data_IF_329544398936
#
_entry.id   IF_329544398936
#
_cell.length_a   1.000
_cell.length_b   1.000
_cell.length_c   1.000
_cell.angle_alpha   90.00
_cell.angle_beta   90.00
_cell.angle_gamma   90.00
#
_symmetry.space_group_name_H-M   'P 1'
#
loop_
_entity.id
_entity.type
_entity.pdbx_description
1 polymer ?
#
# COMPACT_ATOMS: atom_id res chain seq x y z
N UNK A 1 -18.12 -19.39 18.68
CA UNK A 1 -16.27 -19.26 18.65
C UNK A 1 -16.11 -18.85 19.66
N UNK A 2 -15.38 -19.53 20.37
CA UNK A 2 -13.49 -19.18 21.23
C UNK A 2 -12.71 -18.37 20.36
N UNK A 3 -12.64 -16.71 20.57
CA UNK A 3 -11.71 -16.32 20.18
C UNK A 3 -10.25 -16.89 20.24
N UNK A 4 -9.89 -17.99 20.21
CA UNK A 4 -8.45 -18.25 20.82
C UNK A 4 -7.91 -18.94 19.62
N UNK A 5 -8.28 -19.12 18.55
CA UNK A 5 -8.08 -19.97 17.64
C UNK A 5 -7.84 -19.25 16.21
N UNK A 6 -7.95 -17.78 15.91
CA UNK A 6 -7.64 -17.29 14.75
C UNK A 6 -6.31 -17.07 14.39
N UNK A 7 -5.76 -18.09 13.52
CA UNK A 7 -4.24 -18.06 12.99
C UNK A 7 -4.28 -16.97 12.16
N UNK A 8 -2.60 -16.50 11.88
CA UNK A 8 -2.42 -15.81 11.00
C UNK A 8 -1.16 -16.37 9.90
N UNK A 9 -1.43 -16.27 8.81
CA UNK A 9 -0.56 -17.12 8.28
C UNK A 9 0.38 -16.25 7.52
N UNK A 10 0.33 -15.51 6.89
CA UNK A 10 1.30 -13.90 6.29
C UNK A 10 0.54 -12.78 5.94
N UNK A 11 1.56 -12.11 6.27
CA UNK A 11 1.57 -10.17 6.40
C UNK A 11 2.16 -9.87 4.82
N UNK A 12 1.53 -9.05 4.33
CA UNK A 12 2.53 -7.84 2.85
C UNK A 12 2.88 -6.50 3.45
N UNK A 13 3.97 -6.14 3.62
CA UNK A 13 4.55 -5.50 4.42
C UNK A 13 4.79 -3.64 3.31
N UNK A 14 4.43 -4.27 2.05
CA UNK A 14 4.86 -2.87 0.89
C UNK A 14 5.41 -3.83 -0.21
N UNK A 15 5.86 -2.61 -0.66
CA UNK A 15 6.10 -1.21 -0.59
C UNK A 15 4.71 -0.77 -1.77
N UNK A 16 4.28 0.36 -1.15
CA UNK A 16 3.39 1.03 -1.92
C UNK A 16 3.53 1.73 -3.39
N UNK A 17 2.87 1.57 -3.90
CA UNK A 17 2.98 2.16 -5.71
C UNK A 17 4.07 1.15 -6.49
N UNK A 18 4.36 -0.22 -5.69
CA UNK A 18 4.87 -1.09 -6.64
C UNK A 18 4.17 -2.65 -7.18
N UNK A 19 3.03 -2.22 -7.35
CA UNK A 19 1.81 -2.91 -8.10
C UNK A 19 1.14 -4.10 -6.96
N UNK A 20 1.24 -3.65 -5.65
CA UNK A 20 0.47 -5.02 -4.86
C UNK A 20 -0.93 -4.91 -4.90
N UNK A 21 -1.19 -3.73 -5.25
CA UNK A 21 -2.61 -4.12 -5.52
C UNK A 21 -3.28 -5.37 -6.35
N UNK A 22 -2.56 -5.46 -7.53
CA UNK A 22 -2.39 -6.69 -8.50
C UNK A 22 -2.04 -7.85 -7.65
N UNK A 23 -1.49 -7.58 -6.70
CA UNK A 23 -1.16 -9.15 -6.05
C UNK A 23 -2.23 -9.10 -4.99
N UNK A 24 -2.77 -8.20 -4.36
CA UNK A 24 -3.93 -8.78 -3.76
C UNK A 24 -4.65 -9.09 -4.14
N UNK A 25 -5.49 -8.71 -5.69
CA UNK A 25 -6.46 -9.35 -6.24
C UNK A 25 -5.86 -10.78 -6.65
N UNK A 26 -4.69 -10.90 -7.05
CA UNK A 26 -4.56 -12.48 -7.33
C UNK A 26 -4.73 -13.09 -5.95
N UNK A 27 -4.00 -12.43 -5.73
CA UNK A 27 -4.48 -13.80 -3.87
C UNK A 27 -5.68 -13.52 -3.55
N UNK A 28 -6.89 -12.52 -3.81
CA UNK A 28 -7.69 -12.71 -3.30
C UNK A 28 -8.91 -13.86 -3.98
N UNK A 29 -8.15 -13.99 -5.43
CA UNK A 29 -8.74 -15.06 -6.45
C UNK A 29 -8.78 -16.62 -6.11
N UNK A 30 -7.52 -16.30 -4.91
CA UNK A 30 -7.26 -18.02 -4.71
C UNK A 30 -8.36 -18.59 -3.67
N UNK A 31 -8.36 -20.18 -4.01
CA UNK A 31 -9.66 -20.68 -3.51
C UNK A 31 -9.43 -21.24 -1.92
N UNK A 32 -8.22 -21.02 -1.40
CA UNK A 32 -7.36 -21.73 -0.32
C UNK A 32 -6.67 -20.02 0.74
N UNK A 33 -7.26 -18.93 -0.05
CA UNK A 33 -6.67 -17.62 0.85
C UNK A 33 -7.88 -16.95 0.64
N UNK A 34 -7.52 -16.25 2.14
CA UNK A 34 -9.04 -15.13 2.96
C UNK A 34 -7.89 -14.16 2.90
N UNK A 35 -8.53 -12.73 2.61
CA UNK A 35 -8.10 -11.50 3.30
C UNK A 35 -9.16 -10.39 3.44
N UNK A 36 -8.93 -10.04 4.56
CA UNK A 36 -10.21 -9.18 4.82
C UNK A 36 -10.77 -7.64 4.07
N UNK A 37 -12.19 -7.78 4.05
CA UNK A 37 -12.32 -6.95 3.06
C UNK A 37 -11.68 -5.54 2.61
N UNK A 38 -11.27 -4.99 3.84
CA UNK A 38 -10.32 -3.60 4.01
C UNK A 38 -8.55 -4.36 3.38
N UNK A 39 -8.67 -4.37 1.67
CA UNK A 39 -7.43 -5.03 1.61
C UNK A 39 -6.15 -4.12 1.90
N UNK A 40 -5.69 -3.30 3.01
CA UNK A 40 -5.32 -2.13 3.55
C UNK A 40 -5.64 -1.91 5.35
N UNK A 41 -5.13 -2.75 6.22
CA UNK A 41 -5.56 -2.63 7.37
C UNK A 41 -4.88 -1.27 7.93
N UNK A 42 -3.60 -1.34 7.83
CA UNK A 42 -2.83 -0.86 8.56
C UNK A 42 -2.62 -0.39 9.90
N UNK A 43 -3.25 -1.95 10.42
CA UNK A 43 -3.33 -1.89 11.84
C UNK A 43 -2.49 -1.68 12.55
N UNK A 44 -1.13 -2.16 12.49
CA UNK A 44 -0.14 -1.76 12.91
C UNK A 44 0.90 -0.69 12.98
N UNK A 45 0.49 0.42 12.21
CA UNK A 45 1.24 1.32 11.69
C UNK A 45 0.12 2.54 11.79
N UNK A 46 0.34 4.31 12.04
CA UNK A 46 -0.62 5.14 11.94
C UNK A 46 -0.40 5.92 10.86
N UNK A 47 -0.81 5.84 9.40
CA UNK A 47 -0.53 5.83 8.09
C UNK A 47 -1.26 7.80 8.27
N UNK A 48 -1.82 8.17 9.41
CA UNK A 48 -2.57 9.45 9.65
C UNK A 48 -1.43 10.41 10.00
N UNK A 49 -1.67 12.01 9.00
CA UNK A 49 -0.89 12.81 9.04
C UNK A 49 -1.04 13.28 10.57
N UNK A 50 -1.36 13.25 11.75
CA UNK A 50 -1.75 13.69 13.06
C UNK A 50 -0.66 13.06 13.93
N UNK A 51 0.28 11.88 13.85
CA UNK A 51 0.73 11.55 15.19
C UNK A 51 -0.20 10.77 15.95
N UNK A 52 -1.66 10.29 15.89
CA UNK A 52 -2.34 9.66 16.91
C UNK A 52 -1.56 8.31 17.27
N UNK A 53 -2.24 7.80 18.45
CA UNK A 53 -2.18 6.09 18.34
C UNK A 53 -2.68 5.53 16.90
N UNK A 54 -1.90 4.40 16.49
CA UNK A 54 -2.50 2.82 15.81
C UNK A 54 -3.74 2.65 15.97
N UNK A 55 -4.58 1.44 15.42
CA UNK A 55 -5.30 0.77 15.72
C UNK A 55 -4.45 -0.46 16.88
N UNK A 56 -3.47 -0.65 16.69
CA UNK A 56 -3.12 -1.55 17.81
C UNK A 56 -2.65 -1.26 19.22
N UNK A 57 -2.20 0.10 19.39
CA UNK A 57 -2.08 1.04 19.98
C UNK A 57 -3.86 1.25 20.92
N UNK A 58 -4.61 1.39 20.34
CA UNK A 58 -6.05 1.46 20.83
C UNK A 58 -6.43 0.53 21.16
N UNK A 59 -6.80 -0.69 20.45
CA UNK A 59 -7.26 -1.69 20.38
C UNK A 59 -6.51 -3.39 21.23
N UNK A 60 -5.69 -2.94 20.88
CA UNK A 60 -4.78 -3.91 21.41
C UNK A 60 -4.45 -5.33 19.94
N UNK A 61 -4.12 -6.44 20.25
CA UNK A 61 -4.03 -7.72 19.30
C UNK A 61 -5.11 -8.13 19.23
N UNK A 62 -5.92 -8.08 20.54
CA UNK A 62 -7.60 -8.71 19.97
C UNK A 62 -8.42 -7.66 18.99
N UNK A 63 -7.89 -6.47 18.79
CA UNK A 63 -9.18 -5.77 18.24
C UNK A 63 -8.67 -6.46 16.56
N UNK A 64 -7.50 -6.84 16.43
CA UNK A 64 -6.94 -7.28 15.24
C UNK A 64 -7.59 -8.52 14.93
N UNK A 65 -7.14 -9.57 15.82
CA UNK A 65 -7.92 -10.67 15.45
C UNK A 65 -9.72 -10.57 15.21
N UNK A 66 -10.30 -9.51 15.57
CA UNK A 66 -11.61 -9.75 15.53
C UNK A 66 -11.95 -9.17 13.71
N UNK A 67 -10.73 -8.22 12.93
CA UNK A 67 -10.92 -8.43 11.56
C UNK A 67 -10.69 -9.65 11.02
N UNK A 68 -10.57 -10.56 11.49
CA UNK A 68 -10.53 -12.24 10.95
C UNK A 68 -11.25 -13.08 11.51
N UNK A 69 -12.59 -12.65 12.68
CA UNK A 69 -13.50 -13.77 13.21
C UNK A 69 -14.38 -14.07 12.33
N UNK A 70 -14.73 -13.67 10.88
CA UNK A 70 -15.53 -14.10 9.41
C UNK A 70 -14.49 -14.88 8.98
N UNK A 71 -13.24 -15.34 8.89
CA UNK A 71 -12.34 -15.46 7.88
C UNK A 71 -12.83 -17.57 8.10
N UNK A 72 -12.86 -18.09 7.00
CA UNK A 72 -13.37 -19.52 7.02
C UNK A 72 -11.86 -20.27 7.64
N UNK A 73 -11.74 -21.47 7.97
CA UNK A 73 -11.55 -22.54 8.81
C UNK A 73 -10.17 -23.13 8.13
N UNK A 74 -10.84 -22.95 6.98
CA UNK A 74 -10.44 -23.91 6.13
C UNK A 74 -9.25 -23.21 4.96
N UNK A 75 -9.10 -21.99 5.04
CA UNK A 75 -8.54 -20.87 4.26
C UNK A 75 -6.83 -20.50 4.88
N UNK A 76 -6.03 -19.83 4.56
CA UNK A 76 -4.95 -19.48 5.12
C UNK A 76 -5.17 -18.18 4.96
N UNK A 77 -4.97 -17.06 6.25
CA UNK A 77 -5.24 -15.87 6.60
C UNK A 77 -4.33 -14.65 6.74
N UNK A 78 -4.18 -13.87 5.90
CA UNK A 78 -3.63 -12.50 5.53
C UNK A 78 -3.89 -11.51 5.32
N UNK A 79 -3.08 -10.37 5.74
CA UNK A 79 -3.35 -8.93 5.51
C UNK A 79 -2.43 -8.35 4.71
N UNK A 80 -2.30 -6.49 4.36
CA UNK A 80 -1.18 -6.10 3.81
C UNK A 80 -1.62 -4.94 4.47
N UNK A 81 -0.22 -4.02 4.28
CA UNK A 81 -0.38 -2.78 4.62
C UNK A 81 1.22 -2.45 4.18
N UNK A 82 0.98 -1.43 3.24
CA UNK A 82 2.31 -0.58 2.39
C UNK A 82 2.92 -0.03 3.44
N UNK A 83 2.66 0.44 4.97
CA UNK A 83 3.10 1.55 5.80
C UNK A 83 3.53 0.74 6.95
N UNK A 84 4.07 -0.83 7.17
CA UNK A 84 4.64 -1.83 7.24
C UNK A 84 6.02 -1.75 7.58
N UNK A 85 6.65 -1.83 5.94
CA UNK A 85 7.92 -1.52 6.04
C UNK A 85 8.37 -0.83 6.20
N UNK A 86 7.89 0.90 6.50
CA UNK A 86 8.84 1.91 6.81
C UNK A 86 9.07 2.10 7.77
N UNK A 87 8.02 1.28 8.67
CA UNK A 87 8.53 1.55 10.52
C UNK A 87 8.61 0.21 11.07
N UNK A 88 10.22 0.63 11.42
CA UNK A 88 10.69 -0.51 12.28
C UNK A 88 9.90 -0.95 13.73
N UNK A 89 8.98 -0.22 14.28
CA UNK A 89 8.45 -0.62 15.34
C UNK A 89 7.15 -2.11 14.96
N UNK A 90 6.80 -1.88 13.87
CA UNK A 90 5.62 -2.66 13.25
C UNK A 90 6.91 -4.26 12.67
N UNK A 91 7.79 -4.35 12.90
CA UNK A 91 8.55 -4.96 12.42
C UNK A 91 8.48 -5.92 13.41
N UNK A 92 8.69 -4.80 14.85
CA UNK A 92 8.81 -6.02 16.29
C UNK A 92 7.50 -6.61 16.96
N UNK A 93 6.31 -5.48 16.57
CA UNK A 93 5.23 -5.93 16.59
C UNK A 93 4.45 -6.96 15.95
N UNK A 94 5.16 -7.57 14.80
CA UNK A 94 4.80 -8.44 14.29
C UNK A 94 5.65 -9.85 14.63
N UNK A 95 6.78 -9.52 15.33
CA UNK A 95 7.98 -10.66 15.83
C UNK A 95 7.14 -10.88 16.81
N UNK A 96 6.86 -9.87 17.96
CA UNK A 96 6.25 -10.28 19.06
C UNK A 96 4.93 -11.32 18.85
N UNK A 97 4.03 -11.41 18.43
CA UNK A 97 2.89 -11.67 18.18
C UNK A 97 2.75 -12.88 17.22
N UNK A 98 4.02 -12.82 15.94
CA UNK A 98 3.64 -13.75 15.11
C UNK A 98 5.35 -14.36 14.53
N UNK A 99 6.12 -14.91 15.43
CA UNK A 99 7.62 -15.40 15.55
C UNK A 99 7.56 -15.87 14.40
N UNK A 100 6.59 -16.89 13.29
CA UNK A 100 6.63 -17.68 12.72
C UNK A 100 6.24 -17.15 11.42
N UNK A 101 5.22 -16.30 11.32
CA UNK A 101 4.81 -15.59 10.35
C UNK A 101 5.57 -15.67 8.50
N UNK A 102 4.62 -16.14 7.75
CA UNK A 102 4.96 -15.51 6.11
C UNK A 102 5.42 -13.97 6.05
N UNK A 103 6.45 -13.24 5.30
CA UNK A 103 6.44 -12.02 5.05
C UNK A 103 6.78 -11.76 3.77
N UNK A 104 5.88 -10.82 3.01
CA UNK A 104 5.62 -10.35 1.50
C UNK A 104 6.05 -9.09 0.81
N UNK A 105 6.93 -8.46 0.75
CA UNK A 105 7.02 -7.44 0.02
C UNK A 105 7.62 -7.15 -1.60
N UNK A 106 7.09 -6.09 -2.20
CA UNK A 106 7.41 -5.53 -3.58
C UNK A 106 7.59 -4.47 -3.67
N UNK A 107 9.06 -4.55 -4.36
CA UNK A 107 10.04 -4.06 -4.43
C UNK A 107 9.91 -3.35 -6.11
N UNK A 108 9.96 -1.74 -5.98
CA UNK A 108 9.89 -1.27 -7.63
C UNK A 108 11.06 -0.36 -7.68
N UNK A 109 11.64 -0.02 -8.33
CA UNK A 109 12.95 1.08 -8.91
C UNK A 109 12.88 1.91 -7.96
N UNK A 110 13.22 2.85 -6.31
CA UNK A 110 12.79 3.62 -5.81
C UNK A 110 12.62 4.62 -6.59
N UNK A 111 13.15 5.62 -7.69
CA UNK A 111 12.64 6.74 -8.50
C UNK A 111 11.64 6.48 -9.19
N UNK A 112 11.24 5.65 -9.55
CA UNK A 112 9.86 5.28 -10.55
C UNK A 112 9.12 4.89 -9.58
N UNK A 113 9.29 4.45 -8.33
CA UNK A 113 8.49 4.07 -7.05
C UNK A 113 7.57 5.62 -6.67
N UNK A 114 8.88 6.32 -6.65
CA UNK A 114 8.17 8.09 -5.82
C UNK A 114 7.90 8.60 -7.32
N UNK A 115 8.22 8.71 -8.01
CA UNK A 115 7.64 9.33 -9.34
C UNK A 115 5.86 9.10 -9.22
N UNK A 116 5.73 7.84 -9.10
CA UNK A 116 4.52 7.02 -9.36
C UNK A 116 3.63 7.17 -8.10
N UNK A 117 4.36 7.54 -7.50
CA UNK A 117 3.47 8.18 -5.93
C UNK A 117 3.00 10.02 -5.83
N UNK A 118 4.00 10.50 -6.39
CA UNK A 118 4.24 11.92 -6.37
C UNK A 118 2.62 11.86 -7.04
N UNK A 119 2.74 11.44 -8.83
CA UNK A 119 1.50 11.35 -9.73
C UNK A 119 -0.03 11.21 -8.53
N UNK A 120 0.09 10.14 -8.10
CA UNK A 120 -0.72 10.24 -7.42
C UNK A 120 -1.03 11.00 -6.52
N UNK A 121 -0.09 11.76 -5.73
CA UNK A 121 -0.38 12.87 -4.86
C UNK A 121 -1.12 14.18 -5.77
N UNK A 122 -0.85 14.54 -6.96
CA UNK A 122 -1.10 15.46 -7.64
C UNK A 122 -2.54 15.13 -8.15
N UNK A 123 -2.86 13.68 -8.91
CA UNK A 123 -4.02 13.61 -9.57
C UNK A 123 -5.29 13.57 -8.18
N UNK A 124 -4.79 12.31 -7.72
CA UNK A 124 -5.70 11.71 -6.71
C UNK A 124 -6.15 12.90 -5.44
N UNK A 125 -5.35 13.40 -4.66
CA UNK A 125 -4.89 13.91 -3.67
C UNK A 125 -5.01 15.38 -3.56
N UNK A 126 -4.62 16.04 -5.05
CA UNK A 126 -5.05 17.26 -5.27
C UNK A 126 -3.90 18.08 -4.25
N UNK A 127 -3.36 17.83 -3.64
CA UNK A 127 -2.20 18.38 -2.38
C UNK A 127 -1.14 18.97 -2.78
N UNK A 128 -0.51 17.55 -3.92
CA UNK A 128 0.79 18.12 -4.42
C UNK A 128 0.80 19.23 -5.62
N UNK A 129 1.58 20.46 -5.09
CA UNK A 129 1.83 21.90 -6.04
C UNK A 129 2.73 22.12 -6.53
N UNK A 130 3.80 21.85 -6.56
CA UNK A 130 5.24 21.72 -6.73
C UNK A 130 5.51 20.40 -7.39
N UNK A 131 6.65 21.19 -8.55
CA UNK A 131 7.10 20.07 -9.27
C UNK A 131 7.94 18.67 -8.66
N UNK A 132 7.96 17.60 -9.59
CA UNK A 132 8.84 16.43 -8.71
C UNK A 132 9.84 16.40 -8.01
N UNK A 133 10.84 17.34 -8.50
CA UNK A 133 11.90 17.18 -7.90
C UNK A 133 11.83 17.54 -6.33
N UNK A 134 11.40 18.99 -6.20
CA UNK A 134 11.41 20.25 -5.51
C UNK A 134 10.28 19.16 -4.30
N UNK A 135 9.21 18.39 -4.73
CA UNK A 135 8.37 17.35 -3.84
C UNK A 135 9.25 16.36 -3.38
N UNK A 136 10.13 15.94 -4.21
CA UNK A 136 10.96 14.67 -3.48
C UNK A 136 11.96 14.96 -2.23
N UNK A 137 12.43 16.46 -2.59
CA UNK A 137 13.56 16.52 -1.49
C UNK A 137 12.57 17.50 -0.62
N UNK A 138 11.61 17.73 -0.56
CA UNK A 138 10.78 18.50 0.74
C UNK A 138 10.68 17.68 1.99
N UNK A 139 11.54 18.87 2.81
CA UNK A 139 11.11 18.04 4.48
C UNK A 139 9.95 17.38 4.87
N UNK A 140 9.24 18.46 4.66
CA UNK A 140 7.02 18.03 4.89
C UNK A 140 6.71 17.38 3.50
N UNK A 141 5.88 16.43 3.53
CA UNK A 141 5.48 15.75 2.48
C UNK A 141 4.10 16.16 3.23
N UNK A 142 2.98 16.78 2.20
CA UNK A 142 1.64 17.30 2.60
C UNK A 142 0.87 15.61 2.60
N UNK A 143 0.93 14.74 1.93
CA UNK A 143 0.11 13.61 1.61
C UNK A 143 1.23 12.71 3.23
N UNK A 144 2.27 12.59 3.74
CA UNK A 144 3.72 12.34 4.67
C UNK A 144 4.01 12.71 5.33
N UNK A 145 3.49 13.43 7.09
CA UNK A 145 3.82 14.63 7.35
C UNK A 145 4.57 13.80 8.40
N UNK A 146 4.88 12.99 8.60
CA UNK A 146 6.10 12.05 9.76
C UNK A 146 7.27 11.64 9.40
N UNK A 147 7.61 12.54 8.16
CA UNK A 147 9.16 12.42 7.24
C UNK A 147 9.14 11.45 6.04
N UNK A 148 7.99 10.42 6.14
CA UNK A 148 8.01 9.38 4.86
C UNK A 148 7.80 9.77 3.52
N UNK A 149 8.21 10.75 3.32
CA UNK A 149 7.98 11.53 2.11
C UNK A 149 8.50 10.29 0.79
N UNK A 150 8.47 11.16 -0.50
CA UNK A 150 8.78 10.21 -1.88
C UNK A 150 10.29 9.35 -1.44
N UNK A 151 10.86 10.47 -1.22
CA UNK A 151 12.33 9.97 -0.70
C UNK A 151 12.60 8.89 -0.15
N UNK A 152 12.25 8.92 1.00
CA UNK A 152 12.85 7.94 2.51
C UNK A 152 12.27 6.78 1.95
N UNK A 153 10.87 6.40 1.16
CA UNK A 153 10.30 5.59 1.08
C UNK A 153 11.06 4.77 0.03
N UNK A 154 12.21 5.10 -0.45
CA UNK A 154 12.92 4.35 -1.46
C UNK A 154 13.97 4.06 -0.67
N UNK A 155 14.16 4.15 0.15
CA UNK A 155 15.75 3.48 1.18
C UNK A 155 15.12 2.11 1.64
N UNK A 156 15.02 1.15 0.75
CA UNK A 156 14.26 -0.12 1.04
C UNK A 156 15.24 -1.15 1.76
N UNK A 157 16.77 -1.12 1.27
CA UNK A 157 17.53 -1.66 2.48
C UNK A 157 17.22 -0.89 3.84
N UNK A 158 17.78 0.05 3.95
CA UNK A 158 17.33 0.51 5.35
C UNK A 158 15.86 -0.11 5.98
N UNK A 159 14.57 -0.22 5.53
CA UNK A 159 13.49 -0.29 5.72
C UNK A 159 13.78 -1.68 5.97
N UNK A 160 14.01 -2.70 4.95
CA UNK A 160 13.76 -4.56 5.33
C UNK A 160 15.03 -4.90 6.38
N UNK A 161 15.98 -4.39 6.51
CA UNK A 161 17.26 -4.50 7.32
C UNK A 161 16.92 -5.32 8.48
N UNK A 162 15.69 -4.37 9.27
CA UNK A 162 14.92 -4.82 10.82
C UNK A 162 14.66 -6.43 10.41
N UNK A 163 13.55 -6.32 9.40
CA UNK A 163 12.61 -7.67 8.97
C UNK A 163 13.85 -8.55 8.97
N UNK A 164 14.68 -8.93 8.45
CA UNK A 164 15.82 -9.63 7.61
C UNK A 164 16.47 -10.15 9.02
N UNK A 165 16.58 -9.20 10.38
CA UNK A 165 17.44 -9.39 11.45
C UNK A 165 16.44 -10.08 12.42
N UNK A 166 15.28 -10.08 12.31
CA UNK A 166 13.93 -10.54 12.84
C UNK A 166 13.19 -11.97 12.72
N UNK A 167 13.43 -12.11 11.13
CA UNK A 167 12.80 -12.79 10.77
C UNK A 167 13.89 -13.91 9.66
N UNK A 168 13.81 -15.79 10.27
CA UNK A 168 14.59 -16.08 8.80
C UNK A 168 14.01 -15.39 7.39
N UNK A 169 15.49 -15.62 6.48
CA UNK A 169 15.33 -15.38 5.24
C UNK A 169 14.27 -16.19 4.46
N UNK A 170 14.10 -17.41 5.36
CA UNK A 170 12.80 -18.33 4.48
C UNK A 170 11.64 -18.04 4.51
N UNK A 171 11.34 -16.68 5.69
CA UNK A 171 10.12 -16.67 5.83
C UNK A 171 9.69 -15.07 5.13
N UNK A 172 10.81 -14.81 4.08
CA UNK A 172 10.52 -13.30 3.79
C UNK A 172 10.17 -13.53 2.12
N UNK A 173 9.78 -13.00 1.30
CA UNK A 173 9.91 -13.15 0.01
C UNK A 173 9.50 -11.70 -0.54
N UNK A 174 10.81 -11.49 -1.26
CA UNK A 174 10.62 -10.32 -2.22
C UNK A 174 10.25 -10.64 -3.53
N UNK A 175 9.70 -9.81 -3.81
CA UNK A 175 9.12 -9.44 -5.32
C UNK A 175 9.79 -7.74 -5.83
N UNK A 176 10.32 -8.50 -7.10
CA UNK A 176 10.78 -7.54 -8.20
C UNK A 176 9.16 -6.73 -8.84
N UNK A 177 8.97 -5.78 -8.69
CA UNK A 177 7.65 -5.45 -9.75
C UNK A 177 8.44 -5.44 -11.64
N UNK A 178 9.55 -5.48 -12.00
CA UNK A 178 9.99 -5.73 -13.72
C UNK A 178 9.68 -7.31 -13.56
N UNK A 179 9.73 -8.28 -12.19
CA UNK A 179 9.62 -9.43 -12.72
C UNK A 179 7.97 -9.68 -13.01
N UNK A 180 6.89 -8.71 -12.21
CA UNK A 180 5.89 -8.43 -12.26
C UNK A 180 5.18 -8.46 -13.50
N UNK A 181 5.55 -7.01 -14.05
CA UNK A 181 5.59 -6.75 -15.15
C UNK A 181 5.93 -7.37 -16.34
N UNK A 182 7.25 -8.42 -16.31
CA UNK A 182 7.51 -9.19 -17.07
C UNK A 182 6.65 -10.44 -17.60
N UNK A 183 6.75 -11.37 -16.45
CA UNK A 183 5.72 -12.36 -15.97
C UNK A 183 5.25 -12.39 -14.64
N UNK A 184 3.57 -12.22 -14.97
CA UNK A 184 3.02 -11.85 -13.75
C UNK A 184 2.47 -13.41 -13.00
N UNK A 185 2.37 -13.91 -14.08
CA UNK A 185 2.05 -15.73 -13.94
C UNK A 185 3.09 -16.76 -13.31
N UNK A 186 3.98 -15.83 -13.58
CA UNK A 186 4.78 -16.77 -12.81
C UNK A 186 5.60 -16.12 -11.80
N UNK A 187 5.57 -15.09 -11.45
CA UNK A 187 5.84 -14.44 -10.09
C UNK A 187 4.27 -14.66 -9.45
N UNK A 188 2.88 -14.73 -9.20
CA UNK A 188 2.40 -15.18 -8.41
C UNK A 188 2.54 -16.67 -8.07
N UNK A 189 2.83 -17.79 -9.07
CA UNK A 189 2.88 -19.07 -8.41
C UNK A 189 4.03 -19.28 -7.70
N UNK A 190 5.09 -18.19 -7.91
CA UNK A 190 5.88 -17.90 -6.70
C UNK A 190 6.02 -17.70 -5.21
N UNK A 191 4.33 -16.83 -5.55
CA UNK A 191 4.49 -16.82 -4.23
C UNK A 191 3.20 -17.58 -3.61
N UNK A 192 2.20 -18.33 -4.32
CA UNK A 192 1.39 -19.38 -4.06
C UNK A 192 2.29 -20.47 -3.24
N UNK A 193 3.34 -20.69 -4.00
CA UNK A 193 4.14 -22.07 -3.40
C UNK A 193 4.83 -21.03 -1.87
N UNK A 194 5.70 -19.94 -2.26
CA UNK A 194 5.86 -19.87 -0.90
C UNK A 194 5.28 -19.63 0.19
N UNK A 195 3.50 -19.30 -0.12
CA UNK A 195 2.49 -19.19 0.78
C UNK A 195 2.06 -20.93 1.19
N UNK A 196 2.24 -21.33 0.35
CA UNK A 196 2.41 -23.22 0.30
C UNK A 196 0.81 -23.69 0.18
N UNK A 197 0.58 -22.84 -0.99
CA UNK A 197 -1.30 -22.75 -1.51
C UNK A 197 -0.94 -23.68 -2.76
N UNK A 198 -1.71 -24.06 -3.43
CA UNK A 198 -1.98 -24.56 -4.68
C UNK A 198 -0.83 -23.64 -5.68
N UNK A 199 -0.50 -24.05 -6.82
CA UNK A 199 0.47 -23.41 -7.21
C UNK A 199 0.17 -23.31 -8.81
N UNK A 200 -0.90 -24.04 -8.81
CA UNK A 200 -1.56 -23.96 -10.28
C UNK A 200 -2.96 -23.59 -10.79
N UNK A 201 -3.06 -22.94 -9.67
CA UNK A 201 -4.33 -22.21 -9.35
C UNK A 201 -3.66 -20.73 -10.56
N UNK A 202 -4.67 -20.50 -11.54
CA UNK A 202 -4.23 -19.49 -12.10
C UNK A 202 -5.20 -18.32 -12.17
N UNK A 203 -4.87 -17.39 -11.47
CA UNK A 203 -6.19 -15.80 -11.54
C UNK A 203 -6.88 -15.42 -12.68
N UNK A 204 -7.62 -14.69 -12.69
CA UNK A 204 -8.61 -14.35 -14.28
C UNK A 204 -7.98 -13.41 -14.24
N UNK A 205 -6.79 -12.44 -13.61
CA UNK A 205 -6.02 -11.19 -13.84
C UNK A 205 -5.03 -11.62 -14.57
N UNK A 206 -4.49 -12.58 -15.02
CA UNK A 206 -2.97 -12.41 -15.35
C UNK A 206 -3.07 -12.21 -16.93
N UNK A 207 -2.24 -11.42 -17.25
CA UNK A 207 -2.06 -10.56 -18.56
C UNK A 207 -2.31 -9.14 -18.56
N UNK A 208 -3.68 -8.89 -17.31
CA UNK A 208 -4.38 -7.71 -16.94
C UNK A 208 -4.00 -6.70 -16.41
N UNK A 209 -3.93 -5.77 -16.49
CA UNK A 209 -3.02 -4.68 -15.35
C UNK A 209 -5.01 -4.35 -14.69
N UNK A 210 -4.27 -3.95 -13.50
CA UNK A 210 -5.28 -4.14 -12.54
C UNK A 210 -4.95 -2.69 -12.32
N UNK A 211 -6.17 -1.84 -11.86
CA UNK A 211 -5.98 -0.57 -11.53
C UNK A 211 -5.26 0.71 -12.86
N UNK A 212 -5.72 0.41 -13.65
CA UNK A 212 -5.74 1.47 -14.92
C UNK A 212 -5.29 3.07 -14.62
N UNK A 213 -4.49 4.05 -14.93
CA UNK A 213 -4.48 4.82 -14.30
C UNK A 213 -5.67 5.98 -15.11
N UNK A 214 -6.50 5.93 -13.95
CA UNK A 214 -7.23 7.28 -14.19
C UNK A 214 -7.66 8.54 -13.61
N UNK A 215 -7.50 9.56 -14.24
CA UNK A 215 -7.49 10.49 -14.05
C UNK A 215 -8.61 11.74 -13.45
N UNK A 216 -8.57 12.83 -13.24
CA UNK A 216 -9.96 13.42 -12.21
C UNK A 216 -10.38 14.19 -13.37
N UNK A 217 -11.51 14.20 -14.18
CA UNK A 217 -12.15 14.98 -15.02
C UNK A 217 -12.39 16.40 -14.32
N UNK A 218 -13.12 16.09 -13.19
CA UNK A 218 -13.55 17.50 -12.58
C UNK A 218 -12.91 18.07 -11.49
N UNK A 219 -11.39 18.51 -11.36
CA UNK A 219 -10.65 18.40 -10.50
C UNK A 219 -11.81 19.45 -9.45
N UNK A 220 -12.37 20.58 -9.60
CA UNK A 220 -13.16 21.58 -8.44
C UNK A 220 -14.06 20.90 -7.82
N UNK A 221 -15.00 19.53 -8.80
CA UNK A 221 -15.76 19.31 -7.91
C UNK A 221 -15.20 18.02 -6.58
N UNK A 222 -14.31 17.87 -7.46
CA UNK A 222 -13.27 16.48 -5.99
C UNK A 222 -12.83 17.51 -4.75
N UNK A 223 -12.37 19.32 -5.72
CA UNK A 223 -12.13 20.28 -4.25
C UNK A 223 -13.32 20.06 -3.24
N UNK A 224 -14.57 20.28 -4.01
CA UNK A 224 -15.95 20.80 -3.23
C UNK A 224 -16.14 19.57 -2.73
N UNK A 225 -15.94 18.47 -2.46
CA UNK A 225 -16.27 17.16 -1.99
C UNK A 225 -15.17 16.86 -1.34
N UNK A 226 -13.92 16.76 -1.33
CA UNK A 226 -13.06 16.47 -0.12
C UNK A 226 -13.25 17.87 0.76
N UNK A 227 -13.03 19.44 0.51
CA UNK A 227 -13.80 20.44 1.45
C UNK A 227 -15.47 19.79 2.18
N UNK A 228 -16.19 19.18 1.71
CA UNK A 228 -17.22 18.83 2.44
C UNK A 228 -17.10 18.01 3.39
N UNK A 229 -15.86 16.40 3.08
CA UNK A 229 -15.94 15.69 3.66
C UNK A 229 -14.81 15.99 5.04
N UNK A 230 -13.78 16.97 4.72
CA UNK A 230 -13.41 17.37 5.94
C UNK A 230 -13.85 18.31 6.77
N UNK A 231 -15.11 18.67 6.79
CA UNK A 231 -15.77 19.56 6.80
C UNK A 231 -16.65 18.99 7.95
N UNK A 232 -17.58 17.59 7.13
CA UNK A 232 -17.94 16.58 7.78
C UNK A 232 -17.25 15.92 9.01
N UNK A 233 -16.16 15.23 9.16
CA UNK A 233 -15.27 14.74 10.10
C UNK A 233 -14.47 15.87 11.09
N UNK A 234 -14.32 17.02 10.25
CA UNK A 234 -14.09 17.95 11.94
C UNK A 234 -15.38 18.45 12.52
N UNK A 235 -16.75 18.45 12.42
CA UNK A 235 -17.88 18.62 12.79
C UNK A 235 -18.71 17.51 12.97
N UNK A 236 -18.36 16.46 13.47
CA UNK A 236 -19.19 15.13 13.65
C UNK A 236 -20.23 15.18 15.28
N UNK A 237 -19.70 16.52 15.90
CA UNK A 237 -20.32 16.61 17.14
C UNK A 237 -20.91 17.64 16.81
N UNK A 238 -21.13 18.41 15.57
CA UNK A 238 -22.21 19.60 15.54
C UNK A 238 -23.25 19.60 14.95
N UNK A 239 -24.48 20.14 14.85
CA UNK A 239 -25.89 20.27 14.24
C UNK A 239 -25.51 20.16 13.01
N UNK A 240 -24.52 21.29 12.29
CA UNK A 240 -24.07 20.96 10.82
C UNK A 240 -24.13 19.19 10.91
N UNK A 241 -22.81 19.00 10.73
CA UNK A 241 -22.65 17.40 10.99
C UNK A 241 -23.09 16.71 10.95
N UNK A 242 -24.36 16.27 11.60
CA UNK A 242 -25.89 15.66 11.39
C UNK A 242 -26.80 16.17 10.01
N UNK A 243 -26.52 17.73 9.63
CA UNK A 243 -27.21 17.85 8.78
C UNK A 243 -26.46 17.17 7.28
N UNK A 244 -25.43 17.45 7.12
CA UNK A 244 -24.29 16.97 6.65
C UNK A 244 -24.39 15.09 6.32
N UNK A 245 -24.97 14.52 7.44
CA UNK A 245 -24.77 13.36 7.31
C UNK A 245 -26.08 13.12 7.01
N UNK A 246 -27.49 13.43 7.22
CA UNK A 246 -28.68 13.06 7.04
C UNK A 246 -28.77 13.46 5.27
N UNK A 247 -28.03 14.49 4.65
CA UNK A 247 -27.97 14.91 3.43
C UNK A 247 -27.56 13.54 2.90
N UNK A 248 -26.69 13.11 3.06
CA UNK A 248 -25.40 11.68 2.49
C UNK A 248 -26.48 10.57 2.69
N UNK A 249 -27.42 10.22 3.52
CA UNK A 249 -28.17 9.46 4.16
C UNK A 249 -29.56 9.42 3.06
N UNK A 250 -30.63 10.74 2.74
CA UNK A 250 -31.69 11.26 2.46
C UNK A 250 -31.47 11.05 1.08
N UNK A 251 -30.16 11.52 0.40
CA UNK A 251 -30.41 12.09 -1.06
C UNK A 251 -29.49 10.74 -1.80
N UNK A 252 -30.09 10.70 -3.19
CA UNK A 252 -28.98 9.85 -3.66
C UNK A 252 -27.45 10.70 -4.26
N UNK A 253 -27.02 11.01 -3.18
CA UNK A 253 -26.51 12.10 -3.25
C UNK A 253 -24.97 11.27 -3.30
N UNK A 254 -24.76 9.77 -2.54
CA UNK A 254 -24.10 8.77 -2.82
C UNK A 254 -23.84 8.42 -3.93
N UNK A 255 -24.74 7.93 -4.73
CA UNK A 255 -25.00 7.46 -6.17
C UNK A 255 -24.20 8.73 -7.30
N UNK A 256 -25.01 9.86 -7.18
CA UNK A 256 -24.13 10.98 -7.95
C UNK A 256 -22.84 11.03 -7.43
N UNK A 257 -22.05 11.01 -6.31
CA UNK A 257 -20.82 11.01 -5.87
C UNK A 257 -20.22 9.21 -6.72
N UNK A 258 -20.43 9.03 -6.42
CA UNK A 258 -20.11 7.46 -7.13
C UNK A 258 -19.85 7.69 -8.87
N UNK A 259 -21.13 8.17 -9.45
CA UNK A 259 -21.07 8.70 -10.59
C UNK A 259 -20.49 9.29 -11.33
N UNK A 260 -19.70 10.29 -10.34
CA UNK A 260 -18.80 11.80 -10.33
C UNK A 260 -17.29 11.12 -10.29
N UNK A 261 -17.23 9.78 -9.30
CA UNK A 261 -16.16 9.24 -9.44
C UNK A 261 -15.93 8.44 -10.79
N UNK A 262 -16.75 7.52 -10.90
CA UNK A 262 -16.66 6.56 -12.42
C UNK A 262 -16.58 7.69 -13.30
N UNK A 263 -17.43 8.78 -13.89
CA UNK A 263 -17.17 9.73 -14.99
C UNK A 263 -15.73 10.55 -14.59
N UNK A 264 -15.01 10.48 -13.44
CA UNK A 264 -14.05 10.97 -13.65
C UNK A 264 -12.84 10.07 -13.85
N UNK A 265 -13.28 8.63 -14.44
CA UNK A 265 -12.06 7.87 -14.13
C UNK A 265 -12.38 7.70 -15.98
N UNK A 266 -12.47 8.55 -16.72
CA UNK A 266 -12.78 7.72 -17.93
C UNK A 266 -11.92 9.27 -18.61
N UNK A 267 -10.89 10.11 -18.18
CA UNK A 267 -9.78 11.15 -18.66
C UNK A 267 -8.29 10.80 -18.75
N UNK A 268 -8.03 10.29 -20.39
CA UNK A 268 -6.40 10.39 -20.13
C UNK A 268 -5.57 10.90 -19.60
N UNK A 269 -5.21 9.89 -18.83
CA UNK A 269 -3.83 11.01 -17.80
C UNK A 269 -3.24 11.61 -18.86
N UNK A 270 -2.82 12.72 -18.50
CA UNK A 270 -1.28 13.38 -18.53
C UNK A 270 -0.18 12.52 -18.62
N UNK A 271 0.23 11.99 -19.41
CA UNK A 271 1.51 11.23 -19.21
C UNK A 271 2.83 11.84 -18.54
N UNK A 272 2.92 12.07 -17.72
CA UNK A 272 4.02 13.09 -17.11
C UNK A 272 5.00 12.14 -16.89
N UNK A 273 5.87 12.36 -17.86
CA UNK A 273 7.27 11.31 -18.02
C UNK A 273 8.65 12.47 -17.31
N UNK A 274 9.11 11.41 -16.72
CA UNK A 274 10.06 11.90 -15.58
C UNK A 274 11.01 12.24 -16.49
N UNK A 275 11.88 13.41 -16.42
CA UNK A 275 13.05 13.68 -17.07
C UNK A 275 14.09 12.77 -16.74
N UNK A 276 15.07 13.04 -17.85
CA UNK A 276 15.93 11.42 -17.47
C UNK A 276 17.38 12.12 -16.58
N UNK A 277 17.20 13.92 -17.13
CA UNK A 277 18.46 14.24 -16.15
C UNK A 277 18.21 14.15 -14.50
N UNK A 278 16.74 14.54 -14.16
CA UNK A 278 16.20 13.86 -12.73
C UNK A 278 16.44 12.84 -12.47
N UNK A 279 15.99 11.51 -13.54
CA UNK A 279 15.76 10.42 -13.16
C UNK A 279 17.29 9.83 -12.34
N UNK A 280 18.18 10.39 -13.49
CA UNK A 280 19.58 9.74 -13.61
C UNK A 280 20.51 10.56 -11.83
N UNK A 281 19.88 11.61 -11.32
CA UNK A 281 20.32 12.66 -10.86
C UNK A 281 19.50 11.57 -9.22
N UNK A 282 18.14 11.26 -9.20
CA UNK A 282 17.67 10.68 -8.35
C UNK A 282 18.14 9.03 -8.00
N UNK A 283 18.67 8.49 -9.07
CA UNK A 283 19.33 6.95 -9.03
C UNK A 283 20.71 7.15 -8.26
N UNK A 284 21.41 8.32 -8.19
CA UNK A 284 22.67 8.15 -7.40
C UNK A 284 22.41 8.08 -5.89
N UNK A 285 21.19 9.00 -5.51
CA UNK A 285 20.66 8.86 -4.25
C UNK A 285 20.40 8.10 -3.83
N UNK A 286 20.39 6.54 -4.15
CA UNK A 286 19.70 5.88 -3.65
C UNK A 286 21.08 4.25 -3.97
N UNK A 287 22.04 4.60 -4.64
CA UNK A 287 22.63 3.52 -4.93
C UNK A 287 23.48 2.86 -4.21
N UNK A 288 23.96 3.50 -2.71
CA UNK A 288 24.78 2.98 -1.88
C UNK A 288 23.18 1.88 -0.82
N UNK A 289 22.18 2.32 -0.89
CA UNK A 289 20.91 1.68 -0.56
C UNK A 289 20.83 0.43 -1.38
N UNK A 290 20.81 0.32 -2.44
CA UNK A 290 20.29 -0.26 -3.37
C UNK A 290 21.66 -1.45 -3.57
N UNK A 291 23.05 -0.90 -3.47
CA UNK A 291 24.15 -2.20 -3.36
C UNK A 291 24.18 -2.97 -1.84
N UNK A 292 23.40 -2.36 -1.30
CA UNK A 292 23.46 -2.92 0.38
C UNK A 292 22.01 -3.91 0.10
N UNK A 293 20.92 -3.43 -0.33
CA UNK A 293 19.95 -3.83 -0.61
C UNK A 293 19.98 -5.63 -1.52
N UNK A 294 20.80 -5.43 -2.84
CA UNK A 294 21.31 -6.32 -3.52
C UNK A 294 21.80 -7.60 -2.77
N UNK A 295 22.32 -7.48 -1.76
CA UNK A 295 23.21 -8.54 -0.88
C UNK A 295 22.71 -8.73 -0.12
N UNK A 296 21.38 -7.99 0.51
CA UNK A 296 20.61 -8.03 1.56
C UNK A 296 19.58 -9.74 0.86
N UNK A 297 19.02 -9.15 -0.25
CA UNK A 297 17.95 -10.04 -1.27
C UNK A 297 18.52 -11.28 -2.06
N UNK A 298 20.00 -10.92 -2.65
CA UNK A 298 20.34 -11.86 -3.07
C UNK A 298 19.96 -11.73 -4.54
N UNK A 299 19.32 -10.38 -5.16
CA UNK A 299 19.03 -10.59 -6.60
C UNK A 299 19.64 -9.43 -7.22
N UNK A 300 19.98 -9.44 -8.22
CA UNK A 300 20.79 -8.79 -9.50
C UNK A 300 19.90 -7.14 -9.06
N UNK A 301 20.16 -5.84 -8.83
CA UNK A 301 19.14 -5.08 -8.71
C UNK A 301 20.56 -3.77 -10.24
N UNK A 302 20.61 -3.69 -10.63
CA UNK A 302 21.96 -3.42 -11.67
C UNK A 302 20.83 -2.24 -12.25
N UNK A 303 19.90 -3.01 -12.96
CA UNK A 303 18.75 -1.78 -13.95
C UNK A 303 18.38 -0.44 -13.02
N UNK A 304 18.93 -0.60 -11.52
CA UNK A 304 18.51 0.48 -10.76
C UNK A 304 19.43 1.39 -9.83
N UNK A 305 20.44 1.14 -10.65
CA UNK A 305 21.94 1.74 -10.24
C UNK A 305 22.04 2.53 -11.53
#
# INVERSE_FOLDING_TARGET
>A
MERTNVKIDFIGIGAGRSGTTWILEALGEHPHIWLPKEQKLNYFSNPRSNGGPSEYEKRGMWGYLDEFKNAPVDKIKGEFSSHYMPDEKVAEIIKKHFPKIKIWAVLRNPVERAFSDYIRGREFHLKEKVDFETAFFAKKNELYKNGDGYRQRGFYHKQLKKYFELFPKKNIKIILYDDLKKNNQRVIRELYRFLSVDASFVPSIIGKKVSPRVGTKFKTIKKIISSLANISHKMERSSVGYLVYLMKRKTKISKIFNKIDEANTEKDVDHETLALEIYEKLKKEYKKDIEELEKLIGRDLKSWK
#
